data_IF_131544269784
#
_entry.id   IF_131544269784
#
_cell.length_a   1.000
_cell.length_b   1.000
_cell.length_c   1.000
_cell.angle_alpha   90.00
_cell.angle_beta   90.00
_cell.angle_gamma   90.00
#
_symmetry.space_group_name_H-M   'P 1'
#
loop_
_entity.id
_entity.type
_entity.pdbx_description
1 polymer ?
#
# COMPACT_ATOMS: atom_id res chain seq x y z
N UNK A 1 50.93 29.96 -13.25
CA UNK A 1 49.57 29.97 -12.56
C UNK A 1 48.56 28.94 -13.12
N UNK A 2 48.10 28.50 -13.95
CA UNK A 2 47.51 27.36 -13.89
C UNK A 2 47.19 26.08 -13.56
N UNK A 3 47.81 25.85 -12.86
CA UNK A 3 47.93 24.69 -11.48
C UNK A 3 46.97 25.13 -10.15
N UNK A 4 46.73 26.35 -10.28
CA UNK A 4 46.03 26.18 -8.86
C UNK A 4 44.59 26.69 -8.80
N UNK A 5 44.24 27.14 -9.78
CA UNK A 5 42.43 27.33 -10.18
C UNK A 5 41.80 25.91 -10.29
N UNK A 6 42.86 24.85 -10.80
CA UNK A 6 41.61 23.70 -11.06
C UNK A 6 40.87 22.69 -9.55
N UNK A 7 42.72 23.24 -8.54
CA UNK A 7 42.38 22.50 -7.24
C UNK A 7 40.92 23.01 -6.45
N UNK A 8 40.88 24.52 -6.60
CA UNK A 8 39.73 25.31 -5.85
C UNK A 8 37.90 24.53 -6.37
N UNK A 9 37.89 24.65 -8.13
CA UNK A 9 36.62 24.37 -8.42
C UNK A 9 36.95 22.65 -8.24
N UNK A 10 37.21 21.52 -8.18
CA UNK A 10 37.02 20.43 -7.55
C UNK A 10 36.87 20.42 -5.99
N UNK A 11 37.42 21.24 -4.95
CA UNK A 11 36.80 21.42 -3.77
C UNK A 11 35.63 21.64 -3.94
N UNK A 12 35.02 23.33 -4.06
CA UNK A 12 34.05 23.85 -4.37
C UNK A 12 32.56 22.51 -4.80
N UNK A 13 33.24 21.70 -5.86
CA UNK A 13 32.12 20.55 -6.39
C UNK A 13 31.54 19.50 -5.26
N UNK A 14 33.31 18.78 -4.51
CA UNK A 14 32.80 18.15 -3.22
C UNK A 14 32.02 18.24 -2.28
N UNK A 15 32.28 19.81 -1.93
CA UNK A 15 31.76 20.46 -1.40
C UNK A 15 30.17 20.80 -1.05
N UNK A 16 29.26 21.02 -2.11
CA UNK A 16 28.23 21.45 -2.95
C UNK A 16 27.59 20.04 -2.58
N UNK A 17 28.40 18.89 -3.45
CA UNK A 17 27.45 17.87 -3.70
C UNK A 17 27.67 16.65 -1.84
N UNK A 18 27.96 17.40 -1.25
CA UNK A 18 28.20 16.80 0.83
C UNK A 18 27.57 17.57 1.29
N UNK A 19 26.71 18.94 0.70
CA UNK A 19 25.64 19.64 1.67
C UNK A 19 24.35 19.19 0.42
N UNK A 20 24.52 19.15 -0.30
CA UNK A 20 23.15 18.53 -0.97
C UNK A 20 22.87 17.08 -0.50
N UNK A 21 23.47 16.17 -0.35
CA UNK A 21 23.35 14.69 0.15
C UNK A 21 23.22 14.81 1.48
N UNK A 22 23.23 15.91 2.70
CA UNK A 22 22.79 16.21 4.07
C UNK A 22 21.98 16.54 3.74
N UNK A 23 21.11 17.51 2.90
CA UNK A 23 19.89 17.92 2.63
C UNK A 23 18.67 16.84 2.94
N UNK A 24 19.09 16.07 2.19
CA UNK A 24 18.39 14.71 1.28
C UNK A 24 18.22 13.72 3.01
N UNK A 25 19.38 13.31 3.15
CA UNK A 25 19.43 12.74 4.69
C UNK A 25 18.43 13.20 5.48
N UNK A 26 17.96 14.17 5.74
CA UNK A 26 17.85 15.12 6.76
C UNK A 26 16.46 14.60 6.26
N UNK A 27 15.66 15.16 4.67
CA UNK A 27 14.33 15.10 4.92
C UNK A 27 13.80 13.64 4.59
N UNK A 28 15.00 12.37 4.42
CA UNK A 28 14.73 10.90 4.02
C UNK A 28 14.34 10.50 5.95
N UNK A 29 15.36 10.58 6.92
CA UNK A 29 15.08 10.80 7.86
C UNK A 29 13.76 11.28 8.58
N UNK A 30 13.62 12.60 8.51
CA UNK A 30 12.12 13.10 8.92
C UNK A 30 11.29 12.44 8.31
N UNK A 31 10.95 12.37 7.30
CA UNK A 31 9.91 11.33 6.67
C UNK A 31 9.67 10.18 7.30
N UNK A 32 10.79 9.05 7.12
CA UNK A 32 10.95 7.96 8.03
C UNK A 32 10.41 8.12 9.22
N UNK A 33 11.02 8.94 10.11
CA UNK A 33 10.27 8.88 11.37
C UNK A 33 9.11 9.47 11.36
N UNK A 34 8.31 10.18 11.18
CA UNK A 34 7.33 10.83 11.47
C UNK A 34 5.90 10.11 10.78
N UNK A 35 6.45 9.38 9.54
CA UNK A 35 5.61 8.62 8.83
C UNK A 35 5.82 7.05 8.84
N UNK A 36 6.50 6.79 8.09
CA UNK A 36 7.01 5.48 7.73
C UNK A 36 6.84 4.77 8.82
N UNK A 37 7.36 5.01 9.59
CA UNK A 37 7.81 3.91 10.97
C UNK A 37 6.17 3.93 11.84
N UNK A 38 5.53 5.42 12.04
CA UNK A 38 4.48 4.81 13.16
C UNK A 38 3.28 4.28 12.10
N UNK A 39 3.34 4.29 10.42
CA UNK A 39 2.54 3.24 9.72
C UNK A 39 2.62 2.04 9.29
N UNK A 40 3.70 1.58 9.60
CA UNK A 40 4.36 0.43 9.89
C UNK A 40 3.77 -0.28 11.26
N UNK A 41 4.21 0.16 12.49
CA UNK A 41 3.82 -0.02 14.07
C UNK A 41 1.88 0.25 14.15
N UNK A 42 1.01 1.09 13.10
CA UNK A 42 -0.36 0.89 13.05
C UNK A 42 -0.23 -0.29 12.48
N UNK A 43 -0.11 -1.04 11.36
CA UNK A 43 -0.21 -2.35 10.84
C UNK A 43 -0.03 -3.12 11.35
N UNK A 44 1.30 -3.48 12.24
CA UNK A 44 1.84 -4.90 12.84
C UNK A 44 0.37 -4.80 13.68
N UNK A 45 0.38 -3.20 14.85
CA UNK A 45 -0.47 -3.35 15.88
C UNK A 45 -2.29 -4.24 15.65
N UNK A 46 -2.63 -3.66 14.15
CA UNK A 46 -4.04 -3.66 13.69
C UNK A 46 -3.76 -5.68 13.21
N UNK A 47 -2.72 -6.37 12.77
CA UNK A 47 -3.11 -7.58 12.72
C UNK A 47 -3.23 -8.76 13.82
N UNK A 48 -2.63 -8.55 14.78
CA UNK A 48 -2.41 -8.94 16.13
C UNK A 48 -4.04 -9.49 16.44
N UNK A 49 -4.98 -7.85 16.72
CA UNK A 49 -6.62 -8.38 16.81
C UNK A 49 -6.85 -9.04 15.61
N UNK A 50 -6.38 -9.21 14.19
CA UNK A 50 -7.23 -10.01 13.64
C UNK A 50 -6.77 -11.37 13.61
N UNK A 51 -5.50 -11.92 14.29
CA UNK A 51 -5.27 -12.90 14.35
C UNK A 51 -6.22 -13.62 15.92
N UNK A 52 -6.30 -12.91 16.91
CA UNK A 52 -6.91 -12.99 18.17
C UNK A 52 -8.54 -13.59 17.53
N UNK A 53 -8.79 -12.56 17.07
CA UNK A 53 -10.75 -12.71 16.33
C UNK A 53 -10.61 -14.07 15.29
N UNK A 54 -9.93 -13.87 14.51
CA UNK A 54 -9.54 -15.73 13.71
C UNK A 54 -9.42 -17.04 14.41
N UNK A 55 -8.84 -17.05 15.65
CA UNK A 55 -8.40 -17.90 16.61
C UNK A 55 -10.31 -17.66 17.22
N UNK A 56 -10.80 -16.89 18.26
CA UNK A 56 -12.13 -17.40 18.43
C UNK A 56 -13.14 -17.62 17.51
N UNK A 57 -13.10 -17.09 16.33
CA UNK A 57 -14.22 -17.25 15.24
C UNK A 57 -13.86 -19.39 15.06
N UNK A 58 -12.53 -19.56 14.69
CA UNK A 58 -12.30 -21.20 14.75
C UNK A 58 -13.05 -21.52 16.20
N UNK A 59 -12.61 -21.32 17.36
CA UNK A 59 -12.91 -22.29 18.99
C UNK A 59 -14.12 -22.00 18.77
N UNK A 60 -15.04 -21.15 17.98
CA UNK A 60 -16.77 -21.13 17.70
C UNK A 60 -17.39 -20.47 16.46
N UNK A 61 -17.97 -21.41 15.98
CA UNK A 61 -17.95 -20.48 14.73
C UNK A 61 -19.67 -19.92 15.05
N UNK A 62 -19.87 -18.80 15.66
CA UNK A 62 -21.10 -18.57 15.28
C UNK A 62 -21.23 -17.30 13.98
N UNK A 63 -22.14 -15.87 14.25
CA UNK A 63 -22.27 -14.62 13.68
C UNK A 63 -21.97 -13.80 14.15
N UNK A 64 -21.87 -14.06 15.54
CA UNK A 64 -20.84 -12.72 16.71
C UNK A 64 -19.78 -13.23 16.73
N UNK A 65 -19.15 -14.38 16.43
CA UNK A 65 -17.50 -14.55 16.09
C UNK A 65 -16.98 -13.94 14.68
N UNK A 66 -17.67 -14.29 13.84
CA UNK A 66 -17.66 -14.02 12.42
C UNK A 66 -17.57 -12.57 12.06
N UNK A 67 -18.79 -11.88 12.39
CA UNK A 67 -18.81 -10.44 12.39
C UNK A 67 -17.45 -9.77 13.32
N UNK A 68 -16.99 -10.09 14.51
CA UNK A 68 -15.62 -9.27 14.90
C UNK A 68 -14.34 -9.73 14.21
N UNK A 69 -14.50 -10.91 13.81
CA UNK A 69 -13.42 -11.41 12.49
C UNK A 69 -13.44 -10.65 11.80
N UNK A 70 -14.54 -10.37 11.31
CA UNK A 70 -14.61 -9.30 9.94
C UNK A 70 -14.45 -7.90 9.90
N UNK A 71 -14.74 -7.18 11.53
CA UNK A 71 -14.59 -6.31 11.69
C UNK A 71 -13.15 -5.93 12.12
N UNK A 72 -12.21 -7.07 12.56
CA UNK A 72 -10.81 -7.06 12.56
C UNK A 72 -10.12 -6.90 11.87
N UNK A 73 -10.72 -7.75 10.57
CA UNK A 73 -10.17 -7.71 8.53
C UNK A 73 -10.13 -6.25 8.51
N UNK A 74 -11.23 -5.61 8.26
CA UNK A 74 -11.45 -4.79 7.87
C UNK A 74 -10.56 -3.38 8.61
N UNK A 75 -10.11 -3.49 9.97
CA UNK A 75 -9.26 -2.62 10.73
C UNK A 75 -7.90 -2.99 10.24
N UNK A 76 -7.25 -4.30 9.98
CA UNK A 76 -5.85 -4.30 9.55
C UNK A 76 -5.78 -4.23 7.75
N UNK A 77 -7.11 -4.47 7.15
CA UNK A 77 -6.96 -4.00 5.83
C UNK A 77 -6.78 -2.55 5.54
N UNK A 78 -7.42 -1.78 6.30
CA UNK A 78 -6.89 0.22 6.75
C UNK A 78 -6.17 -0.03 6.82
N UNK A 79 -5.26 -0.49 7.90
CA UNK A 79 -3.59 -0.23 8.29
C UNK A 79 -2.86 -0.19 7.14
N UNK A 80 -3.09 -1.52 6.12
CA UNK A 80 -2.17 -2.01 5.39
C UNK A 80 -2.17 -1.39 4.30
N UNK A 81 -3.98 -0.39 3.83
CA UNK A 81 -3.78 0.45 2.60
C UNK A 81 -3.34 1.82 2.97
N UNK A 82 -2.53 1.90 4.58
CA UNK A 82 -1.86 2.74 4.67
C UNK A 82 -0.55 3.06 4.41
N UNK A 83 0.27 1.85 4.11
CA UNK A 83 1.71 1.72 3.96
C UNK A 83 1.48 0.96 2.49
N UNK A 84 0.65 0.55 1.65
CA UNK A 84 0.71 -0.42 0.76
C UNK A 84 1.78 -0.02 -0.45
N UNK A 85 1.86 1.80 -0.31
CA UNK A 85 1.94 2.69 -1.72
C UNK A 85 3.50 2.79 -1.27
N UNK A 86 4.62 1.67 -0.33
CA UNK A 86 5.80 1.56 0.13
C UNK A 86 6.12 0.42 -0.33
N UNK A 87 6.19 0.35 -1.90
CA UNK A 87 7.00 -0.55 -2.24
C UNK A 87 8.38 -0.96 -2.62
N UNK A 88 8.97 -0.77 -1.50
CA UNK A 88 10.56 -0.68 -1.52
C UNK A 88 11.12 -0.99 0.06
N UNK A 89 12.23 -1.46 -0.25
CA UNK A 89 12.60 -1.76 1.91
C UNK A 89 11.97 -2.94 2.30
N UNK A 90 11.73 -3.33 3.10
CA UNK A 90 11.65 -4.54 3.58
C UNK A 90 10.49 -5.40 3.52
N UNK A 91 9.47 -4.29 3.16
CA UNK A 91 8.29 -5.29 2.54
C UNK A 91 8.69 -6.13 1.27
N UNK A 92 9.71 -5.54 0.51
CA UNK A 92 10.05 -6.25 -0.71
C UNK A 92 10.51 -7.75 -0.44
N UNK A 93 10.85 -8.00 0.97
CA UNK A 93 12.06 -9.03 0.99
C UNK A 93 10.89 -10.37 0.99
N UNK A 94 11.76 -11.50 0.52
CA UNK A 94 10.82 -12.62 0.66
C UNK A 94 9.21 -12.57 0.03
N UNK A 95 9.43 -11.68 -0.84
CA UNK A 95 7.98 -11.01 -1.47
C UNK A 95 6.74 -10.77 -0.99
N UNK A 96 7.20 -10.09 0.14
CA UNK A 96 6.00 -9.63 1.62
C UNK A 96 4.94 -8.94 1.10
N UNK A 97 5.08 -8.10 -0.02
CA UNK A 97 4.01 -7.39 -0.59
C UNK A 97 3.27 -8.18 -1.43
N UNK A 98 3.26 -8.68 -2.08
CA UNK A 98 2.69 -10.02 -2.66
C UNK A 98 1.92 -11.13 -1.25
N UNK A 99 2.61 -11.90 -0.98
CA UNK A 99 1.84 -12.28 0.18
C UNK A 99 1.19 -11.73 0.67
N UNK A 100 0.97 -10.11 1.60
CA UNK A 100 0.15 -10.09 1.89
C UNK A 100 -1.45 -9.41 0.96
N UNK A 101 -1.38 -9.49 -0.45
CA UNK A 101 -1.50 -8.59 -1.17
C UNK A 101 -1.28 -8.86 -2.86
N UNK A 102 -2.06 -10.26 -3.00
CA UNK A 102 -1.79 -10.91 -4.63
C UNK A 102 -3.42 -10.33 -5.48
N UNK A 103 -3.56 -9.33 -5.86
CA UNK A 103 -4.34 -8.37 -6.16
C UNK A 103 -3.43 -7.42 -7.35
N UNK A 104 -4.30 -6.80 -8.21
CA UNK A 104 -5.20 -7.57 -8.84
C UNK A 104 -4.91 -9.16 -9.53
N UNK A 105 -6.09 -9.58 -9.38
CA UNK A 105 -5.79 -11.42 -9.60
C UNK A 105 -6.75 -11.66 -11.27
N UNK A 106 -6.45 -11.19 -12.38
CA UNK A 106 -6.85 -10.73 -13.43
C UNK A 106 -7.66 -12.39 -14.32
N UNK A 107 -6.27 -13.34 -14.08
CA UNK A 107 -6.72 -14.53 -14.31
C UNK A 107 -7.67 -15.28 -13.52
N UNK A 108 -7.74 -14.79 -12.19
CA UNK A 108 -8.19 -15.81 -11.63
C UNK A 108 -7.48 -16.83 -10.80
N UNK A 109 -5.98 -16.63 -10.82
CA UNK A 109 -5.11 -17.41 -10.52
C UNK A 109 -4.89 -17.81 -8.82
N UNK A 110 -4.91 -16.18 -7.77
CA UNK A 110 -5.53 -17.03 -6.86
C UNK A 110 -5.99 -17.83 -5.84
N UNK A 111 -7.61 -17.59 -6.76
CA UNK A 111 -8.83 -18.13 -6.56
C UNK A 111 -9.15 -19.52 -6.72
N UNK A 112 -8.57 -20.13 -7.76
CA UNK A 112 -7.96 -21.46 -8.28
C UNK A 112 -7.05 -22.43 -7.22
N UNK A 113 -6.23 -21.74 -6.99
CA UNK A 113 -5.08 -21.96 -6.05
C UNK A 113 -5.72 -22.04 -4.56
N UNK A 114 -6.61 -21.52 -3.48
CA UNK A 114 -6.94 -21.48 -2.88
C UNK A 114 -8.26 -22.58 -2.89
N UNK A 115 -8.84 -22.63 -3.88
CA UNK A 115 -10.11 -23.81 -4.04
C UNK A 115 -8.57 -24.90 -4.16
N UNK A 116 -8.25 -25.29 -4.79
CA UNK A 116 -7.36 -26.88 -4.66
C UNK A 116 -6.91 -26.71 -3.59
N UNK A 117 -6.11 -25.70 -2.57
CA UNK A 117 -5.44 -25.98 -0.53
C UNK A 117 -6.62 -26.01 -0.15
N UNK A 118 -8.13 -25.95 -0.36
CA UNK A 118 -9.26 -26.07 0.47
C UNK A 118 -9.70 -27.59 0.38
N UNK A 119 -9.44 -28.28 -0.73
CA UNK A 119 -9.74 -28.99 -1.35
C UNK A 119 -9.20 -30.31 -1.48
N UNK A 120 -7.71 -30.17 -1.39
CA UNK A 120 -6.59 -31.21 -0.49
C UNK A 120 -6.66 -31.00 0.89
N UNK A 121 -6.93 -30.48 1.73
CA UNK A 121 -7.31 -30.36 3.05
C UNK A 121 -6.23 -30.95 3.64
N UNK A 122 -5.03 -30.87 3.63
CA UNK A 122 -3.68 -30.95 4.14
C UNK A 122 -3.13 -30.45 5.55
N UNK A 123 -3.33 -30.73 6.48
CA UNK A 123 -2.91 -29.43 7.66
C UNK A 123 -1.28 -29.67 7.90
N UNK A 124 -0.42 -30.20 6.78
CA UNK A 124 0.93 -30.31 7.24
C UNK A 124 1.25 -28.87 6.30
N UNK A 125 0.06 -28.52 5.48
CA UNK A 125 0.53 -27.10 4.85
C UNK A 125 0.07 -25.91 5.93
N UNK A 126 -0.51 -26.02 6.47
CA UNK A 126 -0.80 -24.90 7.23
C UNK A 126 0.06 -24.87 8.51
N UNK A 127 1.10 -25.29 8.85
CA UNK A 127 2.33 -25.53 9.56
C UNK A 127 3.04 -23.58 9.36
N UNK A 128 3.34 -22.94 9.70
CA UNK A 128 3.64 -21.11 9.61
C UNK A 128 4.88 -21.42 8.55
N UNK A 129 6.43 -22.41 8.55
CA UNK A 129 7.43 -22.21 7.60
C UNK A 129 6.72 -23.00 6.35
N UNK A 130 5.71 -24.43 6.44
CA UNK A 130 5.25 -24.51 5.38
C UNK A 130 4.20 -23.33 4.77
N UNK A 131 3.49 -22.80 5.34
CA UNK A 131 2.69 -22.02 4.86
C UNK A 131 3.13 -21.03 4.61
N UNK A 132 3.92 -20.35 4.57
CA UNK A 132 5.24 -19.21 3.65
C UNK A 132 6.09 -19.50 3.04
N UNK A 133 5.44 -21.13 2.42
CA UNK A 133 6.04 -21.54 1.12
C UNK A 133 5.18 -21.91 0.34
N UNK A 134 3.68 -21.82 0.66
CA UNK A 134 2.40 -21.63 -0.29
C UNK A 134 2.63 -20.57 -1.28
N UNK A 135 1.91 -21.05 -2.32
CA UNK A 135 1.44 -19.78 -3.36
C UNK A 135 1.14 -17.99 -3.03
N UNK A 136 1.52 -16.87 -2.96
CA UNK A 136 1.52 -15.77 -2.35
C UNK A 136 -0.08 -15.41 -2.78
N UNK A 137 -0.83 -16.32 -3.54
CA UNK A 137 -2.41 -16.09 -3.38
C UNK A 137 -3.39 -16.69 -2.76
N UNK A 138 -2.52 -17.48 -1.54
CA UNK A 138 -3.89 -18.12 -0.80
C UNK A 138 -2.74 -17.67 0.87
N UNK A 139 -2.02 -16.98 0.63
CA UNK A 139 -1.42 -16.33 1.74
C UNK A 139 -2.19 -14.79 2.44
N UNK A 140 -2.89 -13.76 1.56
CA UNK A 140 -3.00 -12.68 2.34
C UNK A 140 -4.13 -12.11 2.41
N UNK A 141 -4.84 -10.62 2.38
CA UNK A 141 -5.89 -10.34 2.55
C UNK A 141 -7.57 -10.81 1.47
N UNK A 142 -6.50 -11.25 0.39
CA UNK A 142 -7.60 -11.62 -0.58
C UNK A 142 -8.29 -12.97 -0.39
N UNK A 143 -7.03 -13.56 -0.33
CA UNK A 143 -7.70 -14.98 0.51
C UNK A 143 -8.69 -15.10 1.89
N UNK A 144 -8.27 -14.40 2.34
CA UNK A 144 -8.85 -14.23 4.17
C UNK A 144 -10.25 -13.45 3.73
N UNK A 145 -10.37 -12.51 2.61
CA UNK A 145 -11.52 -11.52 3.25
C UNK A 145 -12.37 -12.95 1.77
N UNK A 146 -12.22 -13.60 0.79
CA UNK A 146 -12.90 -14.51 0.48
C UNK A 146 -14.12 -15.59 1.40
N UNK A 147 -12.65 -16.26 2.36
CA UNK A 147 -13.36 -17.00 3.83
C UNK A 147 -14.36 -16.12 4.74
N UNK A 148 -13.89 -14.90 4.58
CA UNK A 148 -14.92 -14.20 5.96
C UNK A 148 -16.06 -13.55 5.17
N UNK A 149 -16.15 -13.15 3.91
CA UNK A 149 -17.31 -12.37 3.10
C UNK A 149 -17.64 -12.96 2.21
N UNK A 150 -17.57 -14.70 2.20
CA UNK A 150 -18.55 -15.02 0.80
C UNK A 150 -19.67 -15.10 1.63
N UNK A 151 -20.98 -15.27 0.88
CA UNK A 151 -22.63 -15.07 1.27
C UNK A 151 -22.54 -16.06 2.03
N UNK A 152 -21.70 -17.41 2.01
CA UNK A 152 -21.95 -18.82 3.08
C UNK A 152 -21.05 -18.83 3.49
N UNK A 153 -20.36 -17.67 4.34
CA UNK A 153 -18.83 -18.04 5.07
C UNK A 153 -19.30 -18.70 6.44
N UNK A 154 -20.34 -18.31 7.03
CA UNK A 154 -20.74 -19.09 8.25
C UNK A 154 -21.01 -20.01 8.30
N UNK A 155 -21.50 -20.79 7.30
CA UNK A 155 -21.94 -22.40 7.03
C UNK A 155 -21.08 -23.13 6.64
N UNK A 156 -20.06 -22.52 6.10
CA UNK A 156 -19.06 -23.78 4.92
C UNK A 156 -17.67 -23.45 6.43
N UNK A 157 -17.92 -22.41 7.26
CA UNK A 157 -16.77 -22.35 8.76
C UNK A 157 -17.61 -23.28 9.37
N UNK A 158 -18.48 -23.38 9.58
CA UNK A 158 -19.36 -24.50 10.64
C UNK A 158 -19.25 -25.81 10.04
N UNK A 159 -19.22 -26.16 8.91
CA UNK A 159 -19.34 -27.62 7.87
C UNK A 159 -17.81 -28.30 7.64
N UNK A 160 -16.64 -26.75 7.32
CA UNK A 160 -15.97 -27.39 7.03
C UNK A 160 -14.41 -26.97 8.21
N UNK A 161 -14.14 -28.21 8.81
CA UNK A 161 -13.14 -27.25 9.63
C UNK A 161 -11.93 -27.42 9.39
N UNK A 162 -11.39 -27.36 8.49
CA UNK A 162 -10.19 -27.10 7.66
C UNK A 162 -10.37 -25.53 6.90
N UNK A 163 -11.38 -25.34 6.84
CA UNK A 163 -11.18 -23.66 6.66
C UNK A 163 -11.02 -22.55 7.34
N UNK A 164 -11.39 -23.06 8.45
CA UNK A 164 -10.91 -22.37 9.69
C UNK A 164 -9.90 -22.83 9.98
N UNK A 165 -9.26 -23.87 9.81
CA UNK A 165 -7.79 -23.81 10.00
C UNK A 165 -6.97 -22.88 9.23
N UNK A 166 -7.44 -22.85 7.49
CA UNK A 166 -7.01 -21.95 6.69
C UNK A 166 -7.05 -20.40 7.16
N UNK A 167 -8.41 -20.03 7.60
CA UNK A 167 -8.58 -18.33 8.70
C UNK A 167 -7.37 -18.00 9.22
N UNK A 168 -7.21 -19.46 10.26
CA UNK A 168 -6.34 -18.82 11.30
C UNK A 168 -4.42 -18.52 10.33
N UNK A 169 -4.17 -19.76 9.54
CA UNK A 169 -3.27 -19.54 9.34
C UNK A 169 -2.46 -18.43 8.70
N UNK A 170 -3.79 -17.87 7.87
CA UNK A 170 -3.58 -16.41 6.58
C UNK A 170 -3.29 -15.40 7.85
N UNK A 171 -4.12 -15.66 8.70
CA UNK A 171 -4.15 -14.33 9.38
C UNK A 171 -2.99 -14.71 11.08
N UNK A 172 -2.33 -15.88 11.07
CA UNK A 172 -0.85 -15.32 11.56
C UNK A 172 -0.14 -15.39 10.17
N UNK A 173 0.13 -15.67 9.23
CA UNK A 173 0.71 -14.98 8.31
C UNK A 173 0.70 -13.42 8.10
N UNK A 174 -0.21 -13.03 8.33
CA UNK A 174 -0.35 -11.45 7.99
C UNK A 174 0.12 -10.93 9.46
N UNK A 175 -0.20 -11.58 10.48
CA UNK A 175 0.94 -10.93 12.03
C UNK A 175 2.18 -10.87 11.80
N UNK A 176 2.57 -12.03 11.18
CA UNK A 176 3.84 -12.34 11.27
C UNK A 176 5.01 -11.56 10.38
N UNK A 177 4.36 -11.45 9.15
CA UNK A 177 4.62 -10.31 8.46
C UNK A 177 4.67 -8.94 8.29
N UNK A 178 3.28 -8.30 9.10
CA UNK A 178 3.49 -7.06 9.07
C UNK A 178 4.34 -6.79 10.19
N UNK A 179 4.81 -7.69 11.66
CA UNK A 179 5.50 -7.46 12.91
C UNK A 179 6.88 -7.59 12.15
N UNK A 180 6.87 -8.39 11.10
CA UNK A 180 8.97 -8.48 11.07
C UNK A 180 8.79 -7.20 10.08
N UNK A 181 8.04 -7.07 9.20
CA UNK A 181 8.24 -5.48 8.32
C UNK A 181 8.04 -4.25 9.23
N UNK A 182 7.88 -3.99 10.32
CA UNK A 182 7.84 -2.98 11.33
C UNK A 182 8.81 -2.77 12.16
N UNK A 183 9.04 -4.47 12.32
CA UNK A 183 11.00 -4.52 13.86
C UNK A 183 11.83 -4.04 12.17
N UNK A 184 11.92 -4.60 11.02
CA UNK A 184 12.82 -4.31 9.98
C UNK A 184 13.38 -2.95 9.56
N UNK A 185 11.78 -2.01 9.70
CA UNK A 185 12.30 -0.86 9.57
C UNK A 185 12.60 -0.03 10.54
N UNK A 186 12.19 -0.41 11.86
CA UNK A 186 12.87 -0.01 13.00
C UNK A 186 14.43 0.04 13.25
N UNK A 187 14.95 -1.39 13.20
CA UNK A 187 15.91 -1.62 13.34
C UNK A 187 17.14 -2.47 12.54
N UNK A 188 16.85 -2.11 11.28
CA UNK A 188 17.64 -2.00 10.21
C UNK A 188 17.98 -1.13 9.46
N UNK A 189 16.10 -0.80 8.41
CA UNK A 189 16.05 0.04 7.12
C UNK A 189 16.58 1.73 7.79
N UNK A 190 15.58 1.88 8.75
CA UNK A 190 16.14 3.58 9.19
C UNK A 190 17.51 3.69 8.92
N UNK A 191 18.08 2.93 9.87
CA UNK A 191 19.39 3.18 9.72
C UNK A 191 20.25 3.07 7.91
N UNK A 192 19.75 2.31 7.15
CA UNK A 192 20.33 1.93 5.81
C UNK A 192 19.39 3.69 5.16
N UNK A 193 18.60 4.28 5.48
CA UNK A 193 18.39 5.33 5.08
C UNK A 193 19.20 6.83 5.33
N UNK A 194 19.72 6.50 6.61
CA UNK A 194 20.44 7.39 7.28
C UNK A 194 22.11 7.37 7.26
N UNK A 195 22.23 6.45 6.21
CA UNK A 195 23.76 5.70 5.77
C UNK A 195 23.64 5.29 4.22
N UNK A 196 22.91 5.97 3.52
CA UNK A 196 23.26 5.81 2.16
C UNK A 196 24.33 5.81 1.49
N UNK A 197 24.51 4.84 1.08
CA UNK A 197 25.74 4.47 0.48
C UNK A 197 26.16 4.25 -0.92
N UNK A 198 27.05 3.84 -1.68
CA UNK A 198 27.58 3.47 -2.94
C UNK A 198 27.72 1.89 -2.38
N UNK A 199 27.44 1.54 -1.32
CA UNK A 199 27.75 -0.04 -0.86
C UNK A 199 26.39 -0.65 -0.28
N UNK A 200 25.44 0.29 -0.16
CA UNK A 200 23.98 -0.20 0.96
C UNK A 200 22.89 -0.22 -0.22
N UNK A 201 22.03 -0.52 0.23
CA UNK A 201 20.60 -0.46 -0.71
C UNK A 201 20.22 0.72 -1.34
N UNK A 202 21.08 2.08 -1.02
CA UNK A 202 20.56 2.87 -1.66
C UNK A 202 21.80 3.53 -2.01
N UNK A 203 22.93 3.57 -2.99
CA UNK A 203 23.99 4.48 -3.63
C UNK A 203 23.86 5.98 -2.67
N UNK A 204 22.57 6.53 -2.95
CA UNK A 204 22.95 8.02 -2.04
C UNK A 204 21.91 8.32 -1.52
N UNK A 205 21.93 9.72 -0.57
CA UNK A 205 20.68 10.02 0.04
C UNK A 205 19.25 10.40 -1.25
N UNK A 206 19.82 11.17 -2.27
CA UNK A 206 19.34 11.21 -3.05
C UNK A 206 18.09 10.33 -3.76
N UNK A 207 18.25 8.70 -3.96
CA UNK A 207 17.90 7.43 -4.50
C UNK A 207 17.07 7.10 -3.31
N UNK A 208 17.58 7.60 -2.01
CA UNK A 208 16.26 7.33 -0.95
C UNK A 208 15.39 8.19 -1.03
N UNK A 209 15.27 9.52 -1.67
CA UNK A 209 14.73 10.45 -1.77
C UNK A 209 13.26 10.29 -2.98
N UNK A 210 14.22 9.71 -3.86
CA UNK A 210 13.63 9.66 -5.14
C UNK A 210 12.70 8.03 -4.77
N UNK A 211 12.97 7.17 -4.11
CA UNK A 211 11.85 5.96 -3.72
C UNK A 211 10.80 6.61 -3.45
N UNK A 212 11.18 7.45 -2.24
CA UNK A 212 9.81 7.91 -1.46
C UNK A 212 9.27 8.83 -2.26
N UNK A 213 9.76 9.35 -3.21
CA UNK A 213 8.66 10.54 -3.95
C UNK A 213 8.17 9.22 -5.01
N UNK A 214 8.61 8.00 -5.71
CA UNK A 214 8.23 6.73 -6.00
C UNK A 214 7.00 6.69 -5.31
N UNK A 215 6.61 6.49 -4.56
CA UNK A 215 5.78 6.17 -3.47
C UNK A 215 4.58 6.76 -3.41
N UNK A 216 4.97 7.91 -3.60
CA UNK A 216 4.11 9.11 -3.74
C UNK A 216 3.17 9.26 -5.08
N UNK A 217 3.71 9.31 -6.38
CA UNK A 217 3.51 9.62 -7.47
C UNK A 217 3.12 8.22 -8.53
N UNK A 218 3.77 7.13 -8.20
CA UNK A 218 3.36 6.46 -9.01
C UNK A 218 2.00 5.55 -8.28
N UNK A 219 1.83 5.76 -7.00
CA UNK A 219 0.65 5.20 -6.31
C UNK A 219 -0.49 6.29 -6.52
N UNK A 220 -0.68 7.13 -6.79
CA UNK A 220 -1.92 8.02 -7.15
C UNK A 220 -1.78 7.74 -8.49
N UNK A 221 -0.77 7.59 -9.29
CA UNK A 221 -1.69 6.60 -10.32
C UNK A 221 -1.98 5.06 -10.71
N UNK A 222 -1.40 4.67 -9.89
CA UNK A 222 -2.28 3.60 -9.14
C UNK A 222 -3.25 3.54 -8.74
N UNK A 223 -3.46 4.30 -7.92
CA UNK A 223 -4.88 4.35 -7.33
C UNK A 223 -5.77 4.62 -8.46
N UNK A 224 -5.39 5.38 -9.45
CA UNK A 224 -6.37 5.82 -10.67
C UNK A 224 -6.77 4.78 -11.70
N UNK A 225 -5.65 4.27 -12.11
CA UNK A 225 -5.52 3.30 -12.97
C UNK A 225 -6.24 2.08 -12.21
N UNK A 226 -5.61 1.01 -11.43
CA UNK A 226 -5.95 0.07 -11.38
C UNK A 226 -7.07 -0.47 -10.09
N UNK A 227 -7.35 0.73 -9.23
CA UNK A 227 -8.16 0.68 -8.19
C UNK A 227 -9.79 1.40 -8.84
N UNK A 228 -9.76 2.27 -9.46
CA UNK A 228 -10.89 3.02 -10.15
C UNK A 228 -11.31 2.57 -11.81
N UNK A 229 -10.11 2.82 -12.63
CA UNK A 229 -10.32 2.75 -13.86
C UNK A 229 -10.52 1.70 -14.63
N UNK A 230 -10.08 -0.03 -14.18
CA UNK A 230 -10.12 -1.25 -14.42
C UNK A 230 -12.32 -1.30 -13.49
N UNK A 231 -12.49 -0.94 -12.60
CA UNK A 231 -13.73 -0.90 -12.15
C UNK A 231 -14.95 0.22 -13.21
N UNK A 232 -14.47 1.32 -13.00
CA UNK A 232 -15.60 2.25 -13.75
C UNK A 232 -15.71 1.47 -15.42
N UNK A 233 -14.75 1.29 -16.10
CA UNK A 233 -14.90 0.75 -17.33
C UNK A 233 -15.19 2.03 -18.77
N UNK A 234 -15.87 1.78 -19.99
CA UNK A 234 -15.77 3.24 -20.41
C UNK A 234 -17.45 3.71 -20.14
N UNK A 235 -18.36 2.95 -19.78
CA UNK A 235 -19.34 3.54 -19.18
C UNK A 235 -20.43 2.85 -17.56
N UNK A 236 -21.14 3.14 -17.68
CA UNK A 236 -21.73 2.86 -16.03
C UNK A 236 -22.46 1.43 -16.57
N UNK A 237 -22.69 0.97 -17.63
CA UNK A 237 -23.22 -0.11 -17.70
C UNK A 237 -22.49 -1.02 -18.16
N UNK A 238 -20.54 -1.01 -18.21
CA UNK A 238 -19.73 -1.86 -18.77
C UNK A 238 -18.87 -1.93 -17.20
N UNK A 239 -19.34 -1.08 -16.11
CA UNK A 239 -18.65 -0.91 -15.01
C UNK A 239 -18.83 -2.72 -14.06
N UNK A 240 -17.75 -2.85 -13.56
CA UNK A 240 -17.40 -4.23 -12.76
C UNK A 240 -16.96 -3.71 -11.75
N UNK A 241 -17.57 -3.77 -10.48
CA UNK A 241 -17.54 -4.09 -9.55
C UNK A 241 -16.95 -5.23 -8.49
N UNK A 242 -17.10 -6.22 -8.77
CA UNK A 242 -16.18 -7.43 -8.17
C UNK A 242 -14.49 -7.40 -8.78
N UNK A 243 -14.31 -6.48 -10.26
CA UNK A 243 -12.80 -5.78 -10.10
C UNK A 243 -12.37 -5.44 -8.99
N UNK A 244 -13.37 -4.30 -8.04
CA UNK A 244 -12.40 -4.12 -7.90
C UNK A 244 -11.79 -4.57 -6.15
N UNK A 245 -10.63 -3.98 -5.83
CA UNK A 245 -9.85 -4.69 -4.45
C UNK A 245 -11.11 -4.64 -3.35
N UNK A 246 -11.01 -5.53 -2.38
CA UNK A 246 -11.46 -6.27 -1.71
C UNK A 246 -13.20 -5.36 -1.80
N UNK A 247 -13.97 -6.34 -2.50
CA UNK A 247 -14.94 -5.75 -3.22
C UNK A 247 -16.15 -7.20 -2.17
N UNK A 248 -15.72 -8.17 -2.03
CA UNK A 248 -16.66 -8.98 -1.41
C UNK A 248 -17.27 -7.90 0.15
N UNK A 249 -16.04 -7.98 0.96
CA UNK A 249 -15.77 -6.79 2.01
C UNK A 249 -16.66 -5.48 2.16
N UNK A 250 -16.71 -4.94 0.54
CA UNK A 250 -17.14 -3.63 0.76
C UNK A 250 -16.19 -2.59 0.89
N UNK A 251 -14.86 -2.93 0.98
CA UNK A 251 -14.20 -2.29 1.34
C UNK A 251 -13.33 -1.27 0.26
N UNK A 252 -13.56 -1.43 -0.87
CA UNK A 252 -12.91 -0.78 -2.17
C UNK A 252 -12.70 0.80 -1.66
N UNK A 253 -13.97 1.56 -1.25
CA UNK A 253 -14.29 2.82 -1.14
C UNK A 253 -13.22 3.50 -0.18
N UNK A 254 -13.87 3.12 0.74
CA UNK A 254 -12.61 3.06 2.25
C UNK A 254 -11.28 3.15 1.92
N UNK A 255 -10.73 1.92 1.43
CA UNK A 255 -9.70 1.96 0.82
C UNK A 255 -8.76 2.99 0.00
N UNK A 256 -9.42 3.45 -0.83
CA UNK A 256 -9.12 4.72 -1.74
C UNK A 256 -8.73 5.65 -0.98
N UNK A 257 -9.42 5.98 0.25
CA UNK A 257 -9.98 7.10 1.21
C UNK A 257 -8.54 6.93 1.87
N UNK A 258 -8.34 5.82 2.19
CA UNK A 258 -7.12 4.94 3.27
C UNK A 258 -5.66 5.66 2.54
N UNK A 259 -5.64 5.23 1.41
CA UNK A 259 -4.79 5.22 0.24
C UNK A 259 -3.73 6.47 0.11
N UNK A 260 -5.24 7.75 -0.32
CA UNK A 260 -4.60 9.28 -0.78
C UNK A 260 -4.44 9.87 1.30
N UNK A 261 -5.13 9.72 1.99
CA UNK A 261 -4.69 10.25 3.14
C UNK A 261 -3.72 9.54 3.60
N UNK A 262 -3.07 8.76 3.52
CA UNK A 262 -0.82 8.00 3.47
C UNK A 262 -0.59 8.57 2.50
N UNK A 263 -0.83 8.67 1.02
CA UNK A 263 0.09 9.57 0.29
C UNK A 263 0.11 11.05 0.83
N UNK A 264 -1.03 12.18 1.33
CA UNK A 264 -0.77 13.15 1.56
C UNK A 264 0.17 13.14 2.37
N UNK A 265 -0.06 12.49 3.74
CA UNK A 265 0.69 12.07 5.13
C UNK A 265 2.01 12.16 4.49
N UNK A 266 2.46 10.93 3.75
CA UNK A 266 3.92 10.69 3.43
C UNK A 266 5.02 12.05 2.47
N UNK A 267 3.88 12.51 1.98
CA UNK A 267 4.42 13.67 1.34
C UNK A 267 4.48 15.06 2.05
N UNK A 268 3.39 15.38 3.23
CA UNK A 268 3.23 16.37 3.62
C UNK A 268 3.48 16.77 5.50
N UNK A 269 4.09 15.18 6.01
CA UNK A 269 4.41 15.65 7.45
C UNK A 269 5.62 15.09 7.33
N UNK A 270 6.19 15.83 8.54
CA UNK A 270 7.84 15.54 9.03
C UNK A 270 8.38 16.70 8.71
N UNK A 271 9.68 16.95 9.64
CA UNK A 271 10.01 18.10 9.35
C UNK A 271 11.61 18.15 9.25
N UNK A 272 12.12 18.46 7.60
CA UNK A 272 11.39 18.69 6.84
C UNK A 272 10.70 17.73 6.34
N UNK A 273 9.50 18.22 5.32
CA UNK A 273 8.42 17.54 4.93
C UNK A 273 8.74 16.81 3.60
N UNK A 274 8.48 15.89 2.76
CA UNK A 274 9.65 14.86 1.80
C UNK A 274 9.06 16.40 0.47
N UNK A 275 7.93 16.99 0.66
CA UNK A 275 7.59 18.30 0.10
C UNK A 275 8.75 19.38 -0.14
N UNK A 276 9.09 19.25 0.69
CA UNK A 276 10.48 20.55 0.53
C UNK A 276 11.62 20.66 -0.56
N UNK A 277 11.53 19.20 -1.19
CA UNK A 277 12.01 19.02 -2.44
C UNK A 277 11.46 20.03 -3.56
N UNK A 278 10.27 20.35 -3.70
CA UNK A 278 9.68 20.98 -4.11
C UNK A 278 9.71 22.32 -4.51
N UNK A 279 9.39 23.17 -5.54
CA UNK A 279 9.63 24.72 -5.24
C UNK A 279 7.94 25.02 -4.58
N UNK A 280 8.18 26.15 -3.59
CA UNK A 280 7.24 26.38 -2.86
C UNK A 280 5.51 26.86 -3.81
N UNK A 281 5.88 27.42 -4.64
CA UNK A 281 4.91 27.84 -5.37
C UNK A 281 4.33 27.19 -6.39
N UNK A 282 4.37 25.32 -5.82
CA UNK A 282 3.85 24.64 -6.37
C UNK A 282 2.66 24.13 -5.75
N UNK A 283 3.34 23.93 -4.50
CA UNK A 283 2.45 24.07 -3.14
C UNK A 283 1.40 23.67 -2.98
N UNK A 284 0.78 25.22 -3.41
CA UNK A 284 -0.89 25.66 -3.07
C UNK A 284 -1.54 24.26 -4.04
N UNK A 285 -0.92 23.99 -5.33
CA UNK A 285 -1.59 23.53 -6.44
C UNK A 285 -2.18 22.23 -6.05
N UNK A 286 -0.56 21.44 -5.24
CA UNK A 286 -1.40 20.23 -5.15
C UNK A 286 -2.22 20.12 -3.42
N UNK A 287 -1.76 21.08 -2.51
CA UNK A 287 -2.57 20.68 -1.69
C UNK A 287 -3.83 20.70 -2.11
N UNK A 288 -4.46 21.87 -3.46
CA UNK A 288 -5.90 22.36 -3.44
C UNK A 288 -6.35 21.01 -4.21
N UNK A 289 -5.23 20.35 -4.64
CA UNK A 289 -5.97 19.16 -5.42
C UNK A 289 -6.05 17.38 -4.19
N UNK A 290 -5.40 17.13 -3.56
CA UNK A 290 -5.61 16.63 -2.65
C UNK A 290 -6.85 17.35 -1.49
N UNK A 291 -6.85 18.18 -1.10
CA UNK A 291 -8.04 18.54 -0.52
C UNK A 291 -9.78 18.40 -1.91
N UNK A 292 -9.31 18.55 -3.33
CA UNK A 292 -11.31 18.50 -3.73
C UNK A 292 -10.78 16.95 -3.93
N UNK A 293 -9.92 16.38 -4.06
CA UNK A 293 -9.84 15.00 -3.95
C UNK A 293 -10.84 13.95 -2.90
N UNK A 294 -9.88 14.52 -1.77
CA UNK A 294 -10.65 14.11 -0.32
C UNK A 294 -12.29 14.59 -0.33
N UNK A 295 -12.87 15.84 -0.77
CA UNK A 295 -14.04 16.07 -0.45
C UNK A 295 -14.53 15.39 -1.20
N UNK A 296 -14.31 14.49 -3.13
CA UNK A 296 -15.21 14.15 -3.38
C UNK A 296 -15.17 12.71 -3.16
N UNK A 297 -13.88 11.95 -2.30
CA UNK A 297 -14.01 10.48 -1.67
C UNK A 297 -14.80 10.80 -0.37
N UNK A 298 -15.38 11.70 -0.19
CA UNK A 298 -15.97 11.76 1.28
C UNK A 298 -17.57 11.75 0.71
N UNK A 299 -17.59 12.58 -0.48
CA UNK A 299 -18.87 12.42 -1.18
C UNK A 299 -19.13 11.15 -1.72
N UNK A 300 -18.55 10.46 -1.98
CA UNK A 300 -18.74 9.24 -2.66
C UNK A 300 -19.49 8.20 -1.61
N UNK A 301 -20.22 7.02 -2.18
CA UNK A 301 -20.78 5.98 -1.04
C UNK A 301 -19.91 5.58 -0.65
N UNK A 302 -19.50 4.83 0.71
CA UNK A 302 -18.88 3.89 1.33
C UNK A 302 -18.40 2.48 0.31
N UNK A 303 -20.23 1.87 -0.24
CA UNK A 303 -19.97 1.05 -1.32
C UNK A 303 -19.93 1.30 -2.69
N UNK A 304 -18.78 0.64 -3.09
CA UNK A 304 -18.54 0.71 -4.55
C UNK A 304 -19.21 0.17 -5.35
N UNK A 305 -20.35 -1.14 -4.87
CA UNK A 305 -21.55 -1.37 -5.11
C UNK A 305 -22.74 -0.66 -5.45
N UNK A 306 -22.79 0.37 -4.31
CA UNK A 306 -23.69 1.08 -4.49
C UNK A 306 -23.24 2.20 -4.95
N UNK A 307 -22.14 2.79 -5.13
CA UNK A 307 -21.91 3.99 -5.96
C UNK A 307 -21.85 3.18 -7.38
N UNK A 308 -21.77 2.34 -7.71
CA UNK A 308 -21.78 1.84 -9.37
C UNK A 308 -23.67 1.62 -9.53
N UNK A 309 -24.61 1.55 -8.35
CA UNK A 309 -25.89 1.27 -9.26
C UNK A 309 -26.25 2.24 -9.64
N UNK A 310 -26.28 3.55 -9.45
CA UNK A 310 -26.67 4.80 -10.10
C UNK A 310 -26.02 5.55 -10.80
N UNK A 311 -26.41 6.77 -11.34
CA UNK A 311 -25.94 7.45 -12.29
C UNK A 311 -25.25 8.47 -11.35
N UNK A 312 -25.90 9.31 -10.14
CA UNK A 312 -25.04 9.82 -9.42
C UNK A 312 -24.05 9.05 -8.31
N UNK A 313 -24.13 8.68 -7.90
CA UNK A 313 -22.79 7.66 -7.00
C UNK A 313 -21.46 7.32 -8.48
N UNK A 314 -22.32 6.30 -10.12
CA UNK A 314 -21.33 6.45 -10.75
C UNK A 314 -20.29 7.92 -11.34
N UNK A 315 -21.29 8.98 -11.09
CA UNK A 315 -20.57 10.22 -11.61
C UNK A 315 -19.37 10.65 -10.26
N UNK A 316 -19.72 10.43 -9.26
CA UNK A 316 -19.23 10.74 -7.68
C UNK A 316 -17.28 9.92 -8.22
N UNK A 317 -17.74 8.66 -8.31
CA UNK A 317 -16.42 8.18 -9.06
C UNK A 317 -15.62 8.32 -10.12
N UNK A 318 -16.22 9.04 -10.97
CA UNK A 318 -15.73 9.86 -12.19
C UNK A 318 -15.04 10.73 -11.76
N UNK A 319 -15.71 11.60 -10.82
CA UNK A 319 -15.32 12.66 -10.26
C UNK A 319 -13.56 12.24 -9.44
N UNK A 320 -13.72 11.72 -8.71
CA UNK A 320 -12.65 10.98 -8.02
C UNK A 320 -11.19 10.50 -8.66
N UNK A 321 -11.91 9.87 -9.80
CA UNK A 321 -10.54 9.44 -10.96
C UNK A 321 -9.83 10.49 -11.98
N UNK A 322 -11.26 11.85 -12.24
CA UNK A 322 -10.26 13.23 -12.86
C UNK A 322 -9.66 13.66 -11.40
N UNK A 323 -10.21 14.06 -10.17
CA UNK A 323 -8.75 14.41 -9.80
C UNK A 323 -7.77 13.33 -9.14
N UNK A 324 -7.79 12.40 -9.24
CA UNK A 324 -6.39 11.52 -9.05
C UNK A 324 -5.64 12.41 -10.26
N UNK A 325 -5.82 11.94 -11.26
CA UNK A 325 -5.61 12.98 -12.77
C UNK A 325 -4.57 14.03 -12.66
N UNK A 326 -5.24 15.09 -12.38
CA UNK A 326 -5.01 16.37 -12.06
C UNK A 326 -3.73 16.38 -11.02
N UNK A 327 -4.12 15.36 -9.96
CA UNK A 327 -2.97 15.33 -9.21
C UNK A 327 -1.78 14.84 -9.40
N UNK A 328 -1.99 13.77 -10.26
CA UNK A 328 -0.40 12.94 -10.80
C UNK A 328 0.10 13.96 -11.63
N UNK A 329 -0.83 15.08 -12.30
CA UNK A 329 0.17 15.49 -13.44
C UNK A 329 0.54 16.84 -12.66
N UNK A 330 -0.22 17.28 -11.15
CA UNK A 330 0.64 18.06 -10.77
C UNK A 330 1.95 17.90 -10.20
N UNK A 331 1.88 16.51 -9.46
CA UNK A 331 2.92 16.51 -9.09
C UNK A 331 4.16 15.74 -9.89
N UNK A 332 3.64 15.59 -11.13
CA UNK A 332 4.48 14.97 -12.28
C UNK A 332 5.48 16.51 -12.78
N UNK A 333 4.74 17.74 -12.62
CA UNK A 333 5.07 18.74 -12.95
C UNK A 333 6.00 18.81 -11.82
N UNK A 334 5.76 19.19 -11.09
CA UNK A 334 7.00 19.74 -10.05
C UNK A 334 7.64 18.46 -9.75
N UNK A 335 7.63 17.46 -9.74
CA UNK A 335 9.01 16.79 -9.78
C UNK A 335 9.89 17.10 -10.96
N UNK A 336 9.72 17.74 -12.19
CA UNK A 336 9.81 18.19 -13.27
C UNK A 336 10.71 18.96 -13.38
N UNK A 337 10.36 20.10 -12.58
CA UNK A 337 10.74 21.09 -12.13
C UNK A 337 12.05 20.95 -11.06
N UNK A 338 12.75 20.01 -10.43
CA UNK A 338 14.02 19.66 -9.49
C UNK A 338 14.51 18.60 -10.34
N UNK A 339 15.93 18.70 -10.03
CA UNK A 339 17.32 17.65 -10.26
C UNK A 339 16.66 16.39 -10.48
N UNK A 340 15.61 15.87 -10.27
CA UNK A 340 15.60 14.20 -9.79
C UNK A 340 14.45 13.39 -10.52
N UNK A 341 15.25 12.99 -11.04
CA UNK A 341 14.76 11.93 -12.05
C UNK A 341 14.13 10.51 -11.92
N UNK A 342 12.51 10.13 -11.51
CA UNK A 342 12.18 9.13 -10.90
C UNK A 342 12.42 7.98 -11.77
N UNK A 343 12.67 8.21 -13.18
CA UNK A 343 13.17 7.03 -14.19
C UNK A 343 11.82 6.82 -14.87
N UNK A 344 11.48 5.64 -15.69
CA UNK A 344 10.22 5.10 -15.83
C UNK A 344 9.59 4.86 -15.08
N UNK A 345 7.40 4.76 -15.53
CA UNK A 345 6.68 4.36 -14.81
C UNK A 345 6.74 3.42 -14.61
N UNK A 346 6.93 2.03 -13.74
CA UNK A 346 6.10 0.70 -14.02
C UNK A 346 5.35 0.52 -14.83
N UNK A 347 4.08 1.17 -14.74
CA UNK A 347 3.07 1.07 -15.39
C UNK A 347 2.70 2.02 -16.73
N UNK A 348 3.93 2.30 -17.08
CA UNK A 348 3.70 2.87 -18.93
C UNK A 348 3.57 1.79 -20.20
N UNK A 349 4.11 0.17 -19.21
CA UNK A 349 3.62 -0.85 -19.78
C UNK A 349 4.21 -1.10 -21.34
N UNK A 350 5.75 -1.56 -21.51
CA UNK A 350 6.46 -2.35 -22.36
C UNK A 350 5.52 -3.86 -22.77
#
# INVERSE_FOLDING_TARGET
MYRLLCGWLLLGLTHAAQAQNTEWTVVNLAVTDAVVLPAYDRFAASTSPLLAASEQLCAAVTEGNLAAAQQAYAAAFAAWQGVQHLQFGPITYFNWNYRLQFWPDDNGTALRQLDALLAAADPAVLESAAFAQQSVGVQGFPALERLLFADDSLATLQEQPYHCAVVRAIASNLNDISTAVAARWRDEFRTTVANADERGFFESAEDATIDLLKAVVESVRRVQQQKLEAVLGENRAAARGRRAEAWRSDLSVPALRNNVAALQALLREGSPALSSVFLPDDLPAIDSAFATLQQDLAAAPDSMNAALADDVGYAALQRVHADLDVLFELLEAAVKKTDLYLGFNSLDGD
#
